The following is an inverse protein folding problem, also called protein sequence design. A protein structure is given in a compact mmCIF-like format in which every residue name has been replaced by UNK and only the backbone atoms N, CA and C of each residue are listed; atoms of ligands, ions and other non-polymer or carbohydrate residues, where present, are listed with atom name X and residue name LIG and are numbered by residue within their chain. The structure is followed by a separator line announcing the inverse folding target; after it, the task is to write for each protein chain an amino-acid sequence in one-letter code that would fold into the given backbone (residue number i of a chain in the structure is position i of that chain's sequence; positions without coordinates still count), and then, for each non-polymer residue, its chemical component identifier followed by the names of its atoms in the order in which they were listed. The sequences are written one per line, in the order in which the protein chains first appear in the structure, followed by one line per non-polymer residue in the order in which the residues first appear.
data_IF_402728398925
#
_entry.id   IF_402728398925
#
_cell.length_a   1.000
_cell.length_b   1.000
_cell.length_c   1.000
_cell.angle_alpha   90.00
_cell.angle_beta   90.00
_cell.angle_gamma   90.00
#
_symmetry.space_group_name_H-M   'P 1'
#
loop_
_entity.id
_entity.type
_entity.pdbx_description
1 polymer ?
#
# COMPACT_ATOMS: atom_id res chain seq x y z
N UNK A 1 11.77 6.11 -13.78
CA UNK A 1 10.43 5.56 -13.31
C UNK A 1 9.89 5.48 -12.38
N UNK A 2 9.70 6.06 -11.39
CA UNK A 2 8.95 6.04 -10.11
C UNK A 2 7.24 6.04 -10.22
N UNK A 3 6.61 5.24 -10.47
CA UNK A 3 5.68 5.24 -10.27
C UNK A 3 4.97 4.98 -9.00
N UNK A 4 4.63 5.97 -8.19
CA UNK A 4 3.73 5.63 -6.51
C UNK A 4 2.88 5.16 -6.70
N UNK A 5 2.17 4.33 -7.74
CA UNK A 5 1.51 3.38 -7.63
C UNK A 5 1.71 2.01 -7.76
N UNK A 6 2.75 1.30 -7.47
CA UNK A 6 3.58 0.13 -7.57
C UNK A 6 4.21 0.14 -6.01
N UNK A 7 3.61 -1.11 -5.41
CA UNK A 7 4.87 -1.02 -3.94
C UNK A 7 4.31 -2.20 -3.16
N UNK A 8 5.39 -2.82 -2.40
CA UNK A 8 5.55 -4.48 -2.28
C UNK A 8 4.95 -3.97 -0.56
N UNK A 9 4.12 -5.09 -0.22
CA UNK A 9 3.88 -5.12 1.26
C UNK A 9 3.68 -6.69 1.71
N UNK A 10 3.92 -6.87 3.03
CA UNK A 10 4.22 -8.48 3.67
C UNK A 10 2.60 -9.15 3.81
N UNK A 11 2.44 -9.53 3.26
CA UNK A 11 0.46 -10.19 3.48
C UNK A 11 0.95 -11.51 4.08
N UNK A 12 0.41 -11.72 5.43
CA UNK A 12 0.61 -13.64 5.89
C UNK A 12 1.96 -13.64 5.63
N UNK A 13 3.01 -13.12 6.08
CA UNK A 13 3.95 -13.84 5.73
C UNK A 13 4.80 -13.92 4.32
N UNK A 14 4.04 -13.33 3.36
CA UNK A 14 4.21 -13.67 2.01
C UNK A 14 4.47 -12.36 0.88
N UNK A 15 5.78 -11.66 0.44
CA UNK A 15 5.77 -10.65 -0.03
C UNK A 15 5.13 -10.43 -1.04
N UNK A 16 3.81 -9.31 -1.48
CA UNK A 16 3.01 -9.26 -2.38
C UNK A 16 3.29 -8.17 -3.13
N UNK A 17 3.06 -7.59 -4.50
CA UNK A 17 2.96 -7.03 -4.96
C UNK A 17 1.61 -5.84 -5.00
N UNK A 18 1.76 -4.55 -4.91
CA UNK A 18 0.26 -4.17 -4.91
C UNK A 18 0.27 -2.76 -6.39
N UNK A 19 -0.49 -2.86 -6.52
CA UNK A 19 -0.70 -1.78 -8.04
C UNK A 19 -1.66 -1.14 -8.09
N UNK A 20 -1.83 0.02 -7.48
CA UNK A 20 -3.16 1.20 -7.78
C UNK A 20 -3.33 1.86 -8.76
N UNK A 21 -4.71 1.84 -9.16
CA UNK A 21 -5.45 2.01 -10.34
C UNK A 21 -6.22 2.98 -10.10
N UNK A 22 -6.71 4.34 -10.68
CA UNK A 22 -7.66 4.91 -10.10
C UNK A 22 -8.37 4.91 -11.34
N UNK A 23 -9.81 3.86 -11.56
CA UNK A 23 -11.19 4.13 -12.24
C UNK A 23 -11.96 4.90 -12.69
N UNK A 24 -12.16 6.05 -13.45
CA UNK A 24 -13.34 7.23 -13.20
C UNK A 24 -13.13 8.36 -11.56
N UNK A 25 -13.25 6.99 -10.72
CA UNK A 25 -13.07 8.17 -9.21
C UNK A 25 -12.90 7.58 -8.31
N UNK A 26 -12.89 5.87 -8.45
CA UNK A 26 -12.42 4.93 -7.45
C UNK A 26 -10.80 4.57 -7.72
N UNK A 27 -10.89 3.98 -5.96
CA UNK A 27 -9.17 4.00 -6.56
C UNK A 27 -9.25 2.15 -5.89
N UNK A 28 -8.94 1.60 -7.08
CA UNK A 28 -8.34 0.03 -7.34
C UNK A 28 -6.99 -0.06 -6.77
N UNK A 29 -7.00 -1.18 -5.90
CA UNK A 29 -5.46 -1.86 -5.64
C UNK A 29 -5.70 -3.28 -5.90
N UNK A 30 -4.69 -3.70 -7.59
CA UNK A 30 -4.56 -5.01 -7.77
C UNK A 30 -3.30 -5.12 -6.91
N UNK A 31 -4.17 -6.41 -5.86
CA UNK A 31 -2.46 -7.47 -5.72
C UNK A 31 -2.51 -8.54 -5.86
N UNK A 32 -1.11 -8.93 -6.49
CA UNK A 32 -0.72 -9.95 -7.16
C UNK A 32 0.63 -10.47 -6.33
N UNK A 33 -0.32 -11.76 -5.71
CA UNK A 33 0.51 -12.75 -4.53
C UNK A 33 1.11 -13.61 -5.63
N UNK A 34 2.78 -13.69 -4.92
CA UNK A 34 3.83 -14.81 -5.21
C UNK A 34 3.28 -15.84 -5.31
N UNK A 35 3.15 -16.81 -7.14
CA UNK A 35 2.85 -18.06 -6.81
C UNK A 35 1.28 -18.54 -7.96
N UNK A 36 0.76 -19.20 -7.57
CA UNK A 36 -0.50 -19.89 -9.09
C UNK A 36 -1.83 -19.05 -8.23
N UNK A 37 -1.37 -18.31 -7.09
CA UNK A 37 -3.04 -17.52 -6.63
C UNK A 37 -3.44 -16.59 -7.20
N UNK A 38 -5.13 -16.22 -7.63
CA UNK A 38 -5.52 -14.93 -8.29
C UNK A 38 -5.34 -14.39 -8.13
N UNK A 39 -5.41 -13.21 -8.48
CA UNK A 39 -4.28 -11.81 -8.56
C UNK A 39 -6.33 -11.21 -7.51
N UNK A 40 -5.70 -10.77 -6.50
CA UNK A 40 -6.77 -10.21 -5.85
C UNK A 40 -7.04 -8.49 -6.28
N UNK A 41 -8.35 -7.86 -6.42
CA UNK A 41 -8.49 -6.56 -6.61
C UNK A 41 -9.36 -6.16 -4.97
N UNK A 42 -9.01 -4.94 -4.63
CA UNK A 42 -9.39 -4.54 -3.70
C UNK A 42 -9.96 -2.71 -3.88
N UNK A 43 -10.69 -2.42 -3.38
CA UNK A 43 -11.22 -0.92 -3.44
C UNK A 43 -11.97 -0.35 -2.52
N UNK A 44 -11.85 1.01 -2.68
CA UNK A 44 -12.78 1.58 -1.49
C UNK A 44 -13.60 1.62 -2.04
N UNK A 45 -15.09 1.36 -1.49
CA UNK A 45 -16.31 1.62 -1.52
C UNK A 45 -16.53 2.42 -0.27
N UNK A 46 -17.99 3.66 -1.09
CA UNK A 46 -18.58 4.17 -0.05
C UNK A 46 -20.23 4.03 0.14
N UNK A 47 -20.53 3.78 1.49
CA UNK A 47 -21.90 3.45 1.81
C UNK A 47 -22.67 4.08 1.39
N UNK A 48 -24.46 4.22 1.59
CA UNK A 48 -25.14 5.04 1.00
C UNK A 48 -24.96 6.56 2.46
N UNK A 49 -24.59 5.78 3.51
CA UNK A 49 -24.14 6.52 4.81
C UNK A 49 -22.63 7.56 4.59
N UNK A 50 -21.97 7.10 3.77
CA UNK A 50 -20.74 7.80 3.51
C UNK A 50 -20.07 7.26 3.91
N UNK A 51 -19.90 6.51 4.81
CA UNK A 51 -18.80 4.88 5.21
C UNK A 51 -17.92 4.47 4.06
N UNK A 52 -16.71 4.93 4.44
CA UNK A 52 -16.07 4.17 3.45
C UNK A 52 -15.04 2.54 4.11
N UNK A 53 -15.56 1.41 3.12
CA UNK A 53 -15.46 -0.05 3.42
C UNK A 53 -14.06 -0.52 2.52
N UNK A 54 -13.23 -1.32 2.03
CA UNK A 54 -12.90 -2.04 1.54
C UNK A 54 -13.17 -3.13 1.35
N UNK A 55 -13.87 -3.47 -0.62
CA UNK A 55 -14.42 -4.47 -0.65
C UNK A 55 -13.46 -5.33 -2.05
N UNK A 56 -13.97 -5.98 -2.32
CA UNK A 56 -13.05 -7.06 -3.24
C UNK A 56 -13.92 -7.24 -4.44
N UNK A 57 -12.75 -7.18 -5.73
CA UNK A 57 -13.91 -6.85 -7.27
C UNK A 57 -12.97 -8.41 -7.79
N UNK A 58 -13.28 -9.22 -8.24
CA UNK A 58 -14.68 -9.78 -8.25
C UNK A 58 -15.40 -10.06 -6.37
N UNK A 59 -16.78 -9.66 -6.59
CA UNK A 59 -16.96 -10.08 -4.74
C UNK A 59 -17.32 -11.56 -4.67
N UNK A 60 -16.62 -12.13 -3.38
CA UNK A 60 -16.66 -12.96 -2.73
C UNK A 60 -15.29 -13.45 -1.71
N UNK A 61 -14.68 -12.53 -1.83
CA UNK A 61 -13.33 -12.44 -1.20
C UNK A 61 -13.45 -10.78 -0.13
N UNK A 62 -14.58 -10.62 0.55
CA UNK A 62 -14.78 -9.55 1.22
C UNK A 62 -13.52 -9.49 2.36
N UNK A 63 -13.74 -10.82 3.41
CA UNK A 63 -12.62 -10.94 4.07
C UNK A 63 -11.00 -10.79 4.04
N UNK A 64 -10.81 -11.46 2.45
CA UNK A 64 -9.30 -10.95 2.05
C UNK A 64 -9.69 -9.80 1.85
N UNK A 65 -10.08 -8.87 0.96
CA UNK A 65 -9.88 -7.38 0.97
C UNK A 65 -10.24 -6.84 1.87
N UNK A 66 -10.55 -6.69 3.19
CA UNK A 66 -10.58 -5.92 4.67
C UNK A 66 -9.29 -6.03 5.06
N UNK A 67 -8.88 -7.41 5.38
CA UNK A 67 -7.59 -7.86 5.63
C UNK A 67 -6.42 -7.16 5.06
N UNK A 68 -5.83 -7.50 3.62
CA UNK A 68 -5.38 -6.70 2.56
C UNK A 68 -5.65 -4.85 2.90
N UNK A 69 -7.07 -4.79 2.65
CA UNK A 69 -7.06 -3.22 3.08
C UNK A 69 -6.58 -2.48 4.11
N UNK A 70 -6.75 -3.17 5.40
CA UNK A 70 -5.73 -2.75 6.39
C UNK A 70 -4.68 -3.10 6.40
N UNK A 71 -4.48 -3.82 6.15
CA UNK A 71 -2.41 -4.08 6.02
C UNK A 71 -1.77 -3.01 4.62
N UNK A 72 -2.62 -2.60 3.50
CA UNK A 72 -2.25 -1.66 2.77
C UNK A 72 -2.46 -0.27 3.67
N UNK A 73 -3.81 0.13 3.93
CA UNK A 73 -3.92 1.33 4.96
C UNK A 73 -2.85 1.39 6.24
N UNK A 74 -2.76 0.54 7.02
CA UNK A 74 -1.72 0.81 7.79
C UNK A 74 -0.33 1.53 6.97
N UNK A 75 0.34 0.47 5.80
CA UNK A 75 1.53 0.56 5.63
C UNK A 75 1.85 2.26 4.51
N UNK A 76 0.47 2.37 3.95
CA UNK A 76 0.05 4.23 3.19
C UNK A 76 0.43 5.03 4.53
N UNK A 77 -0.59 4.97 5.27
CA UNK A 77 -0.07 5.23 6.87
C UNK A 77 1.27 5.66 7.31
N UNK A 78 2.19 4.45 7.73
CA UNK A 78 3.81 4.54 7.50
C UNK A 78 4.21 5.24 6.78
N UNK A 79 4.33 4.73 5.55
CA UNK A 79 5.17 5.15 4.42
C UNK A 79 5.27 6.70 4.13
N UNK A 80 3.36 7.16 4.35
CA UNK A 80 3.50 8.92 4.68
C UNK A 80 3.89 9.79 6.08
N UNK A 81 3.88 8.86 7.34
CA UNK A 81 4.92 8.97 8.17
C UNK A 81 6.35 8.96 7.87
N UNK A 82 6.96 8.35 7.07
CA UNK A 82 8.47 7.99 7.05
C UNK A 82 8.90 8.64 5.80
N UNK A 83 8.04 9.20 5.17
CA UNK A 83 8.47 10.32 4.03
C UNK A 83 8.31 11.53 4.61
N UNK A 84 7.57 11.96 5.63
CA UNK A 84 7.88 12.93 6.46
C UNK A 84 9.35 13.00 7.27
N UNK A 85 9.96 12.02 7.64
CA UNK A 85 11.23 12.19 7.84
C UNK A 85 12.19 11.75 6.81
N UNK A 86 11.93 11.16 5.94
CA UNK A 86 12.97 11.26 5.21
C UNK A 86 13.26 13.03 4.01
N UNK A 87 12.07 13.67 4.36
CA UNK A 87 12.54 15.00 4.06
C UNK A 87 13.16 15.64 4.55
N UNK A 88 14.10 14.87 5.79
CA UNK A 88 15.64 15.97 6.60
C UNK A 88 16.94 15.12 5.90
N UNK A 89 16.54 14.72 5.00
CA UNK A 89 18.00 14.36 4.64
C UNK A 89 18.52 15.50 2.87
N UNK A 90 18.38 16.21 3.37
CA UNK A 90 19.59 17.37 2.05
C UNK A 90 20.54 17.47 2.96
N UNK A 91 22.02 16.53 2.49
CA UNK A 91 23.35 17.38 2.43
C UNK A 91 23.49 17.52 4.01
N UNK A 92 24.22 16.66 4.72
CA UNK A 92 26.10 16.87 4.38
C UNK A 92 26.11 15.77 5.44
N UNK A 93 27.06 14.72 4.74
CA UNK A 93 28.64 13.80 5.66
C UNK A 93 29.37 14.36 4.92
N UNK A 94 30.32 15.14 5.38
CA UNK A 94 31.48 14.15 5.86
C UNK A 94 32.10 14.58 7.54
N UNK A 95 32.43 13.88 8.18
CA UNK A 95 32.93 12.75 8.24
C UNK A 95 33.13 12.53 9.77
N UNK A 96 33.37 11.12 10.52
CA UNK A 96 33.72 10.87 11.48
C UNK A 96 35.48 11.15 12.19
N UNK A 97 35.14 12.39 12.85
CA UNK A 97 36.76 12.22 13.86
C UNK A 97 36.37 12.09 15.24
N UNK A 98 36.83 10.50 15.47
CA UNK A 98 37.57 9.94 16.28
C UNK A 98 38.98 10.14 16.81
N UNK A 99 39.39 10.94 17.99
CA UNK A 99 40.52 11.33 18.34
C UNK A 99 41.46 12.45 18.28
N UNK A 100 41.55 13.04 18.44
CA UNK A 100 42.48 14.29 18.65
C UNK A 100 42.29 15.22 19.59
#
# INVERSE_FOLDING_TARGET
MNDPNLFNVELNGQMVSVSVHIIKSAKVFHVIQPGNHPPLNITVAENKDGEKFWTSVPEGRQEEAEFAGKVIAAYIREYRRNQLCATTTDKKLPAPNLFG
#
